data_IF_184329477453
#
_entry.id   IF_184329477453
#
_cell.length_a   1.000
_cell.length_b   1.000
_cell.length_c   1.000
_cell.angle_alpha   90.00
_cell.angle_beta   90.00
_cell.angle_gamma   90.00
#
_symmetry.space_group_name_H-M   'P 1'
#
loop_
_entity.id
_entity.type
_entity.pdbx_description
1 polymer ?
#
# COMPACT_ATOMS: atom_id res chain seq x y z
N UNK A 1 3.70 -6.53 -0.71
CA UNK A 1 3.62 -7.52 0.27
C UNK A 1 2.69 -7.62 1.12
N UNK A 2 2.54 -5.70 1.28
CA UNK A 2 1.45 -5.28 2.56
C UNK A 2 0.10 -6.06 1.89
N UNK A 3 -0.52 -5.31 0.75
CA UNK A 3 -1.42 -5.63 0.40
C UNK A 3 -1.94 -7.48 0.37
N UNK A 4 -1.03 -8.09 0.46
CA UNK A 4 -1.45 -9.85 0.59
C UNK A 4 -1.27 -9.80 2.11
N UNK A 5 -0.77 -9.30 3.00
CA UNK A 5 -0.65 -9.49 4.37
C UNK A 5 -2.71 -9.16 4.86
N UNK A 6 -3.12 -7.87 4.12
CA UNK A 6 -4.15 -7.23 4.41
C UNK A 6 -5.50 -8.29 4.11
N UNK A 7 -4.76 -9.03 2.57
CA UNK A 7 -6.01 -10.26 2.40
C UNK A 7 -5.91 -11.30 3.07
N UNK A 8 -5.21 -11.76 3.47
CA UNK A 8 -5.04 -13.00 4.26
C UNK A 8 -5.59 -12.60 5.75
N UNK A 9 -5.80 -11.47 6.05
CA UNK A 9 -6.19 -11.34 7.45
C UNK A 9 -7.93 -10.89 7.62
N UNK A 10 -8.15 -10.86 6.40
CA UNK A 10 -9.56 -10.61 6.19
C UNK A 10 -10.80 -9.50 6.72
N UNK A 11 -9.71 -8.64 7.11
CA UNK A 11 -10.39 -7.61 7.86
C UNK A 11 -10.79 -6.64 6.59
N UNK A 12 -12.69 -7.41 5.89
CA UNK A 12 -13.21 -6.53 4.91
C UNK A 12 -14.39 -6.11 5.61
N UNK A 13 -14.72 -4.50 4.93
CA UNK A 13 -15.97 -3.91 5.62
C UNK A 13 -16.97 -3.33 4.68
N UNK A 14 -17.95 -3.61 4.63
CA UNK A 14 -19.76 -4.27 3.90
C UNK A 14 -19.48 -2.31 3.57
N UNK A 15 -19.28 -1.29 3.85
CA UNK A 15 -19.39 -0.34 3.62
C UNK A 15 -18.05 0.45 3.43
N UNK A 16 -17.96 2.03 2.24
CA UNK A 16 -16.80 2.66 2.11
C UNK A 16 -17.38 3.67 3.35
N UNK A 17 -16.68 3.72 4.14
CA UNK A 17 -16.50 4.77 5.57
C UNK A 17 -17.04 4.60 6.55
N UNK A 18 -16.96 4.30 8.09
CA UNK A 18 -17.12 4.67 9.24
C UNK A 18 -15.48 5.37 9.97
N UNK A 19 -15.72 6.69 9.40
CA UNK A 19 -14.49 8.07 10.08
C UNK A 19 -14.43 7.60 11.41
N UNK A 20 -15.32 7.09 12.29
CA UNK A 20 -14.85 7.05 13.37
C UNK A 20 -14.51 5.59 13.70
N UNK A 21 -13.59 4.36 12.95
CA UNK A 21 -13.30 3.69 13.04
C UNK A 21 -11.69 3.53 12.83
N UNK A 22 -10.96 4.83 12.62
CA UNK A 22 -9.73 4.64 12.47
C UNK A 22 -8.88 4.82 13.26
N UNK A 23 -9.78 4.76 14.58
CA UNK A 23 -9.16 4.88 16.14
C UNK A 23 -8.31 3.17 16.14
N UNK A 24 -9.77 2.52 16.18
CA UNK A 24 -9.48 1.01 15.93
C UNK A 24 -8.70 0.24 15.04
N UNK A 25 -8.55 1.01 14.32
CA UNK A 25 -7.24 -0.01 13.06
C UNK A 25 -6.10 0.14 13.53
N UNK A 26 -5.84 1.24 13.85
CA UNK A 26 -4.17 1.58 15.09
C UNK A 26 -3.96 0.07 15.72
N UNK A 27 -5.04 -0.10 16.02
CA UNK A 27 -4.85 -1.31 16.89
C UNK A 27 -4.70 -2.88 16.52
N UNK A 28 -5.32 -3.18 15.25
CA UNK A 28 -5.60 -4.22 14.24
C UNK A 28 -4.34 -4.53 14.05
N UNK A 29 -3.48 -3.83 13.37
CA UNK A 29 -2.30 -4.47 12.71
C UNK A 29 -0.63 -3.99 13.38
N UNK A 30 0.23 -4.86 13.82
CA UNK A 30 1.75 -4.71 14.27
C UNK A 30 2.44 -4.68 12.65
N UNK A 31 3.77 -3.88 13.10
CA UNK A 31 4.97 -4.46 12.51
C UNK A 31 5.32 -5.66 12.48
N UNK A 32 5.21 -6.62 13.01
CA UNK A 32 5.19 -7.80 12.91
C UNK A 32 4.63 -8.58 11.84
N UNK A 33 3.66 -8.47 11.90
CA UNK A 33 2.45 -9.00 10.53
C UNK A 33 3.06 -8.74 9.49
N UNK A 34 3.74 -7.48 8.69
CA UNK A 34 4.69 -6.98 7.76
C UNK A 34 5.84 -7.51 8.18
N UNK A 35 6.66 -8.30 9.07
CA UNK A 35 7.77 -8.36 8.59
C UNK A 35 8.04 -9.66 7.28
N UNK A 36 9.37 -9.34 6.72
CA UNK A 36 9.22 -10.62 5.71
C UNK A 36 9.60 -11.77 6.48
N UNK A 37 9.25 -13.13 6.15
CA UNK A 37 9.67 -14.70 6.86
C UNK A 37 11.11 -14.57 6.57
N UNK A 38 11.65 -14.76 7.28
CA UNK A 38 13.19 -15.39 7.16
C UNK A 38 13.93 -16.04 5.88
N UNK A 39 12.97 -17.17 5.56
CA UNK A 39 13.22 -18.50 4.23
C UNK A 39 12.63 -17.81 2.78
N UNK A 40 12.58 -16.16 3.08
CA UNK A 40 12.43 -15.71 1.58
C UNK A 40 11.24 -16.37 0.58
N UNK A 41 10.52 -17.20 1.53
CA UNK A 41 9.26 -17.97 0.58
C UNK A 41 7.92 -16.55 1.30
N UNK A 42 7.72 -15.52 0.68
CA UNK A 42 6.86 -15.04 0.80
C UNK A 42 5.11 -15.23 0.41
N UNK A 43 4.51 -14.81 1.35
CA UNK A 43 3.03 -15.08 0.82
C UNK A 43 2.44 -15.08 -0.50
N UNK A 44 1.91 -15.81 -1.11
CA UNK A 44 1.18 -15.88 -2.65
C UNK A 44 0.05 -15.39 -3.05
N UNK A 45 -0.05 -14.79 -3.88
CA UNK A 45 -1.43 -14.21 -4.02
C UNK A 45 -2.58 -15.53 -4.17
N UNK A 46 -2.43 -16.72 -4.80
CA UNK A 46 -2.59 -18.03 -5.13
C UNK A 46 -3.23 -19.11 -3.77
N UNK A 47 -2.01 -18.52 -2.54
CA UNK A 47 -2.41 -19.04 -1.59
C UNK A 47 -3.70 -18.23 -0.12
N UNK A 48 -4.50 -17.22 -1.05
CA UNK A 48 -5.72 -16.21 -0.49
C UNK A 48 -6.61 -16.76 -1.37
N UNK A 49 -7.73 -17.39 -0.70
CA UNK A 49 -8.98 -17.38 -0.80
C UNK A 49 -9.81 -16.45 -0.40
N UNK A 50 -10.55 -15.48 -0.90
CA UNK A 50 -11.62 -14.75 -1.37
C UNK A 50 -12.88 -15.04 -1.24
N UNK A 51 -13.85 -15.08 -0.98
CA UNK A 51 -15.10 -15.77 -1.37
C UNK A 51 -15.79 -14.44 -1.68
N UNK A 52 -17.05 -15.17 -3.18
CA UNK A 52 -17.60 -14.54 -3.75
C UNK A 52 -18.51 -12.69 -3.30
N UNK A 53 -18.71 -13.34 -1.73
CA UNK A 53 -19.06 -12.27 -1.07
C UNK A 53 -17.78 -11.03 -0.48
N UNK A 54 -17.10 -11.64 -0.19
CA UNK A 54 -15.92 -10.91 0.23
C UNK A 54 -15.38 -10.51 -0.73
N UNK A 55 -15.51 -10.11 -1.81
CA UNK A 55 -14.82 -9.48 -3.11
C UNK A 55 -15.38 -8.28 -3.60
N UNK A 56 -16.38 -8.27 -3.33
CA UNK A 56 -17.87 -7.16 -2.90
C UNK A 56 -17.57 -5.87 -1.94
N UNK A 57 -16.86 -6.81 -1.01
CA UNK A 57 -16.64 -6.04 0.38
C UNK A 57 -14.86 -4.74 0.03
N UNK A 58 -15.00 -3.71 0.98
CA UNK A 58 -13.90 -2.94 0.51
C UNK A 58 -12.81 -3.33 1.86
N UNK A 59 -11.83 -2.75 1.53
CA UNK A 59 -10.88 -3.04 2.47
C UNK A 59 -9.97 -1.42 2.89
N UNK A 60 -9.84 -1.15 4.10
CA UNK A 60 -9.73 0.12 4.18
C UNK A 60 -7.64 0.20 4.26
N UNK A 61 -7.17 0.97 3.10
CA UNK A 61 -5.69 1.09 2.98
C UNK A 61 -5.21 2.45 3.49
N UNK A 62 -5.77 2.82 4.35
CA UNK A 62 -5.42 3.97 5.25
C UNK A 62 -4.19 3.90 5.70
N UNK A 63 -4.26 2.88 7.22
CA UNK A 63 -3.33 2.23 7.92
C UNK A 63 -2.10 1.77 7.12
N UNK A 64 -2.13 1.65 5.93
CA UNK A 64 -0.63 0.81 5.82
C UNK A 64 0.21 1.65 4.53
N UNK A 65 -1.12 2.50 3.91
CA UNK A 65 -0.06 3.05 2.76
C UNK A 65 1.06 4.22 3.22
N UNK A 66 1.60 4.19 2.07
CA UNK A 66 2.65 5.30 2.55
C UNK A 66 1.62 6.73 2.09
N UNK A 67 1.55 7.79 3.20
CA UNK A 67 0.34 8.65 2.98
C UNK A 67 1.72 9.77 1.72
N UNK A 68 2.54 9.75 2.13
CA UNK A 68 3.93 10.43 1.40
C UNK A 68 4.42 9.85 0.54
N UNK A 69 4.16 9.65 -0.46
CA UNK A 69 5.49 8.86 -1.61
C UNK A 69 6.25 9.61 -2.72
N UNK A 70 6.94 9.49 -2.72
CA UNK A 70 8.17 11.04 -3.54
C UNK A 70 7.17 10.55 -5.00
N UNK A 71 7.37 12.26 -5.51
CA UNK A 71 7.02 12.29 -6.41
C UNK A 71 7.91 13.32 -7.40
N UNK A 72 7.99 13.16 -8.78
CA UNK A 72 8.23 14.09 -10.22
C UNK A 72 7.57 14.85 -10.98
N UNK A 73 7.30 15.85 -11.01
CA UNK A 73 6.38 16.66 -12.39
C UNK A 73 7.17 15.39 -14.01
N UNK A 74 6.28 15.32 -14.82
CA UNK A 74 6.61 14.98 -16.20
C UNK A 74 7.49 15.82 -16.79
N UNK A 75 7.44 16.98 -16.60
CA UNK A 75 8.29 17.95 -16.99
C UNK A 75 9.55 17.89 -16.72
N UNK A 76 10.10 17.14 -15.54
CA UNK A 76 11.40 17.10 -14.60
C UNK A 76 12.59 16.46 -15.70
N UNK A 77 13.56 17.01 -15.63
CA UNK A 77 14.74 16.52 -16.73
C UNK A 77 15.10 14.59 -15.84
N UNK A 78 15.32 14.28 -16.96
CA UNK A 78 15.72 12.57 -16.52
C UNK A 78 16.78 12.48 -15.55
N UNK A 79 17.73 13.14 -15.70
CA UNK A 79 19.34 13.82 -15.15
C UNK A 79 18.90 13.87 -13.34
N UNK A 80 17.68 14.96 -13.25
CA UNK A 80 17.34 15.20 -12.11
C UNK A 80 16.30 13.70 -11.12
N UNK A 81 15.68 13.20 -12.03
CA UNK A 81 14.69 12.41 -11.45
C UNK A 81 15.61 11.05 -11.47
N UNK A 82 16.86 10.45 -11.94
CA UNK A 82 17.46 9.75 -11.47
C UNK A 82 18.37 9.76 -10.54
N UNK A 83 18.50 11.27 -10.23
CA UNK A 83 19.72 11.33 -8.47
C UNK A 83 18.75 11.40 -7.76
N UNK A 84 17.38 11.89 -7.79
CA UNK A 84 16.66 11.55 -6.75
C UNK A 84 16.55 9.99 -6.42
N UNK A 85 15.94 9.25 -7.56
CA UNK A 85 15.63 7.75 -7.31
C UNK A 85 17.02 6.95 -6.77
N UNK A 86 18.31 7.55 -7.40
CA UNK A 86 19.88 6.92 -6.57
C UNK A 86 19.58 7.12 -5.05
N UNK A 87 19.62 8.35 -4.85
CA UNK A 87 20.37 9.26 -3.80
C UNK A 87 19.55 8.70 -2.69
N UNK A 88 18.11 8.63 -2.66
CA UNK A 88 17.16 8.31 -1.53
C UNK A 88 17.00 6.73 -1.94
N UNK A 89 17.15 5.79 -2.37
CA UNK A 89 17.47 4.44 -3.06
C UNK A 89 15.86 3.68 -3.15
N UNK A 90 14.70 4.60 -3.51
CA UNK A 90 13.40 4.39 -4.12
C UNK A 90 13.60 3.09 -5.44
N UNK A 91 12.11 2.39 -4.49
CA UNK A 91 11.94 0.93 -5.52
C UNK A 91 10.96 1.86 -6.51
N UNK A 92 9.57 2.97 -6.76
CA UNK A 92 9.50 3.22 -7.38
C UNK A 92 9.24 4.68 -7.02
N UNK A 93 8.62 5.68 -8.12
CA UNK A 93 8.96 7.19 -7.98
C UNK A 93 7.70 7.11 -8.80
N UNK A 94 6.35 8.32 -8.44
CA UNK A 94 5.31 8.24 -8.90
C UNK A 94 5.26 9.74 -9.65
N UNK A 95 5.63 9.69 -11.53
CA UNK A 95 5.35 10.47 -12.17
C UNK A 95 4.09 11.45 -11.96
N UNK A 96 3.71 12.67 -11.93
CA UNK A 96 3.01 13.25 -11.92
C UNK A 96 2.56 14.32 -13.11
N UNK A 97 1.55 14.04 -13.83
CA UNK A 97 1.46 15.56 -14.68
C UNK A 97 1.44 17.20 -14.15
N UNK A 98 2.21 17.71 -14.85
CA UNK A 98 1.95 19.36 -14.52
C UNK A 98 0.73 20.03 -14.76
N UNK A 99 -0.25 20.21 -13.25
CA UNK A 99 -0.99 20.87 -13.43
C UNK A 99 -1.27 22.14 -14.59
N UNK A 100 -2.08 21.73 -15.57
CA UNK A 100 -2.86 22.96 -15.88
C UNK A 100 -2.76 24.26 -15.61
N UNK A 101 -2.04 25.45 -15.36
CA UNK A 101 -2.28 26.97 -15.29
C UNK A 101 -3.60 27.48 -15.90
#
# INVERSE_FOLDING_TARGET
SHLLVLLKKKEFQASQGNEVVSAGLKQKYSSEDFAKPGSGKGLKIKEIEVSAEEEEMYVDLHPVINTLPYTVVETMSLAKALILFRHVGLRHLCVVPKEAE
#
